data_IF_676069665782
#
_entry.id   IF_676069665782
#
_cell.length_a   1.000
_cell.length_b   1.000
_cell.length_c   1.000
_cell.angle_alpha   90.00
_cell.angle_beta   90.00
_cell.angle_gamma   90.00
#
_symmetry.space_group_name_H-M   'P 1'
#
loop_
_entity.id
_entity.type
_entity.pdbx_description
1 polymer ?
#
# COMPACT_ATOMS: atom_id res chain seq x y z
N UNK A 1 18.91 98.53 5.42
CA UNK A 1 19.16 97.96 6.60
C UNK A 1 17.95 97.00 7.08
N UNK A 2 16.46 97.58 6.62
CA UNK A 2 15.16 96.55 7.31
C UNK A 2 15.07 95.90 5.94
N UNK A 3 15.44 96.30 5.14
CA UNK A 3 14.75 95.66 3.76
C UNK A 3 15.58 94.07 3.41
N UNK A 4 16.53 94.45 3.77
CA UNK A 4 18.06 93.41 3.39
C UNK A 4 17.70 92.32 4.56
N UNK A 5 17.09 92.46 6.08
CA UNK A 5 17.00 91.94 6.94
C UNK A 5 15.26 91.19 6.46
N UNK A 6 14.34 91.47 6.08
CA UNK A 6 13.18 91.08 5.62
C UNK A 6 13.60 90.01 4.21
N UNK A 7 14.56 90.51 3.60
CA UNK A 7 14.90 89.14 2.36
C UNK A 7 15.58 88.14 2.91
N UNK A 8 16.53 88.45 4.06
CA UNK A 8 17.13 87.04 4.76
C UNK A 8 16.32 86.37 5.41
N UNK A 9 15.20 87.10 6.12
CA UNK A 9 14.23 86.23 6.76
C UNK A 9 13.39 85.33 6.65
N UNK A 10 13.04 85.70 4.78
CA UNK A 10 12.22 85.26 4.15
C UNK A 10 12.74 84.27 3.29
N UNK A 11 14.13 84.38 3.09
CA UNK A 11 14.85 83.10 2.29
C UNK A 11 15.09 82.13 3.49
N UNK A 12 15.25 82.16 4.98
CA UNK A 12 15.81 81.49 5.43
C UNK A 12 14.29 80.75 6.29
N UNK A 13 13.22 81.53 5.98
CA UNK A 13 11.72 80.76 6.28
C UNK A 13 11.62 79.37 5.13
N UNK A 14 11.93 79.90 3.77
CA UNK A 14 11.44 79.38 2.82
C UNK A 14 12.69 78.21 2.59
N UNK A 15 13.76 78.33 3.02
CA UNK A 15 15.07 77.15 3.31
C UNK A 15 14.52 76.20 4.10
N UNK A 16 14.07 76.41 5.40
CA UNK A 16 13.74 75.48 6.37
C UNK A 16 12.15 74.87 6.35
N UNK A 17 11.01 75.52 5.27
CA UNK A 17 9.96 74.71 4.61
C UNK A 17 10.74 73.65 3.84
N UNK A 18 11.52 73.86 2.82
CA UNK A 18 12.06 73.08 1.94
C UNK A 18 12.83 72.26 2.45
N UNK A 19 13.64 72.21 3.47
CA UNK A 19 14.66 70.96 4.20
C UNK A 19 13.32 70.56 4.98
N UNK A 20 12.08 70.93 5.43
CA UNK A 20 10.95 70.10 6.53
C UNK A 20 11.00 69.40 5.36
N UNK A 21 9.42 69.32 4.46
CA UNK A 21 9.63 68.57 3.36
C UNK A 21 10.35 67.76 2.95
N UNK A 22 11.72 67.93 2.87
CA UNK A 22 12.77 67.34 1.99
C UNK A 22 12.86 65.92 3.05
N UNK A 23 12.88 66.63 4.11
CA UNK A 23 13.10 65.51 5.57
C UNK A 23 11.95 64.39 5.61
N UNK A 24 10.66 65.18 5.61
CA UNK A 24 9.50 64.22 6.13
C UNK A 24 8.95 63.05 4.66
N UNK A 25 9.48 63.68 3.38
CA UNK A 25 9.39 62.76 1.77
C UNK A 25 10.39 62.02 2.28
N UNK A 26 11.99 62.31 2.65
CA UNK A 26 12.83 60.96 2.70
C UNK A 26 12.30 59.77 4.02
N UNK A 27 12.07 60.38 4.97
CA UNK A 27 11.50 59.52 6.37
C UNK A 27 10.50 58.55 6.06
N UNK A 28 9.88 59.07 5.18
CA UNK A 28 7.78 58.41 4.89
C UNK A 28 8.71 57.71 3.65
N UNK A 29 9.29 57.36 2.25
CA UNK A 29 10.00 56.63 1.67
C UNK A 29 10.96 55.85 2.15
N UNK A 30 11.63 56.04 3.33
CA UNK A 30 12.36 55.05 3.92
C UNK A 30 11.74 54.04 4.43
N UNK A 31 10.18 54.57 5.36
CA UNK A 31 9.55 53.64 6.38
C UNK A 31 8.63 52.45 4.76
N UNK A 32 8.12 53.61 4.07
CA UNK A 32 7.66 52.38 2.91
C UNK A 32 8.07 51.40 1.92
N UNK A 33 9.44 51.84 1.84
CA UNK A 33 10.49 50.59 1.37
C UNK A 33 10.62 49.48 2.32
N UNK A 34 10.94 50.18 3.56
CA UNK A 34 11.33 48.87 4.79
C UNK A 34 10.49 48.23 4.82
N UNK A 35 9.19 48.81 5.00
CA UNK A 35 8.11 48.06 5.30
C UNK A 35 7.58 46.84 3.67
N UNK A 36 7.92 47.52 2.75
CA UNK A 36 7.71 46.31 1.65
C UNK A 36 8.94 45.58 1.17
N UNK A 37 10.23 45.64 1.62
CA UNK A 37 11.36 45.05 2.27
C UNK A 37 10.88 43.75 3.03
N UNK A 38 10.24 44.07 4.01
CA UNK A 38 10.35 42.85 5.62
C UNK A 38 9.17 42.22 5.06
N UNK A 39 8.30 42.81 4.26
CA UNK A 39 6.49 42.06 3.94
C UNK A 39 7.29 40.95 2.82
N UNK A 40 8.53 41.77 1.64
CA UNK A 40 8.55 40.46 0.42
C UNK A 40 9.72 39.68 1.04
N UNK A 41 10.21 40.02 2.31
CA UNK A 41 11.34 38.85 2.76
C UNK A 41 10.61 38.12 3.49
N UNK A 42 9.48 38.45 4.15
CA UNK A 42 8.73 37.36 4.72
C UNK A 42 7.96 36.62 4.16
N UNK A 43 7.68 37.03 2.92
CA UNK A 43 7.08 35.84 2.06
C UNK A 43 7.48 35.29 0.94
N UNK A 44 8.61 35.91 0.50
CA UNK A 44 9.77 34.87 0.16
C UNK A 44 10.54 33.62 1.29
N UNK A 45 10.35 33.42 2.51
CA UNK A 45 10.87 32.56 3.44
C UNK A 45 9.60 31.77 3.58
N UNK A 46 8.49 32.46 3.92
CA UNK A 46 7.43 31.52 4.05
C UNK A 46 6.17 30.55 3.07
N UNK A 47 6.28 31.21 1.91
CA UNK A 47 6.01 30.60 0.81
C UNK A 47 6.39 29.49 0.23
N UNK A 48 7.81 29.15 0.00
CA UNK A 48 7.90 27.70 -0.10
C UNK A 48 8.44 27.48 1.04
N UNK A 49 8.47 27.21 2.38
CA UNK A 49 8.24 26.60 3.32
C UNK A 49 6.46 25.73 3.30
N UNK A 50 5.43 26.25 2.88
CA UNK A 50 4.25 26.51 3.60
C UNK A 50 4.11 25.64 1.43
N UNK A 51 4.77 25.52 0.62
CA UNK A 51 4.53 24.90 -0.16
C UNK A 51 5.13 23.38 0.15
N UNK A 52 6.47 23.05 0.76
CA UNK A 52 7.08 22.20 0.80
C UNK A 52 6.63 21.13 2.47
N UNK A 53 5.96 22.35 2.70
CA UNK A 53 5.03 21.55 3.97
C UNK A 53 4.06 20.51 3.19
N UNK A 54 3.48 21.69 2.60
CA UNK A 54 2.02 20.53 2.02
C UNK A 54 2.34 19.70 0.59
N UNK A 55 3.44 19.44 -0.02
CA UNK A 55 4.02 18.44 -0.46
C UNK A 55 4.00 17.40 0.26
N UNK A 56 5.32 17.56 1.60
CA UNK A 56 5.69 16.83 2.38
C UNK A 56 4.21 15.88 3.00
N UNK A 57 2.94 16.35 3.42
CA UNK A 57 1.78 15.66 4.11
C UNK A 57 1.22 14.71 2.78
N UNK A 58 0.99 15.39 1.61
CA UNK A 58 0.09 15.02 0.10
C UNK A 58 1.12 13.57 0.10
N UNK A 59 2.54 13.41 -0.33
CA UNK A 59 3.26 12.69 0.08
C UNK A 59 3.19 11.54 1.06
N UNK A 60 3.08 12.29 2.25
CA UNK A 60 2.56 11.10 3.70
C UNK A 60 1.27 10.23 3.15
N UNK A 61 0.19 11.19 2.81
CA UNK A 61 -0.91 10.79 2.54
C UNK A 61 -1.35 9.44 1.26
N UNK A 62 -0.41 9.48 0.85
CA UNK A 62 -0.16 8.91 -0.79
C UNK A 62 0.81 7.68 0.01
N UNK A 63 1.19 7.80 0.83
CA UNK A 63 2.18 6.35 1.25
C UNK A 63 1.42 6.05 2.31
N UNK A 64 0.55 6.29 3.02
CA UNK A 64 -0.58 5.46 3.83
C UNK A 64 -1.69 4.72 2.98
N UNK A 65 -2.09 5.70 1.94
CA UNK A 65 -2.96 4.69 1.04
C UNK A 65 -2.22 3.67 0.35
N UNK A 66 -1.16 3.99 0.01
CA UNK A 66 -0.53 2.67 -0.70
C UNK A 66 -0.15 1.51 0.61
N UNK A 67 -0.22 1.78 1.98
CA UNK A 67 0.06 0.80 3.31
C UNK A 67 -1.56 0.01 3.07
N UNK A 68 -2.38 0.90 3.38
CA UNK A 68 -3.30 0.25 3.29
C UNK A 68 -4.15 -0.69 2.63
N UNK A 69 -4.07 -0.25 0.98
CA UNK A 69 -3.82 -0.94 -0.20
C UNK A 69 -3.15 -2.27 0.17
N UNK A 70 -1.75 -2.23 0.41
CA UNK A 70 -1.24 -3.86 0.44
C UNK A 70 -2.02 -4.25 1.43
N UNK A 71 -1.99 -3.54 2.31
CA UNK A 71 -2.52 -4.31 4.20
C UNK A 71 -4.50 -5.18 3.90
N UNK A 72 -4.87 -4.52 2.75
CA UNK A 72 -6.15 -5.07 2.48
C UNK A 72 -5.88 -6.11 1.78
N UNK A 73 -4.82 -6.49 0.47
CA UNK A 73 -4.68 -7.67 -0.18
C UNK A 73 -4.00 -8.28 0.58
N UNK A 74 -3.24 -8.20 1.60
CA UNK A 74 -2.69 -9.49 2.52
C UNK A 74 -3.75 -10.17 2.91
N UNK A 75 -4.75 -8.99 3.81
CA UNK A 75 -5.37 -9.51 4.31
C UNK A 75 -6.70 -10.77 3.77
N UNK A 76 -7.13 -10.35 2.32
CA UNK A 76 -7.97 -11.37 1.67
C UNK A 76 -6.93 -12.33 1.28
N UNK A 77 -5.44 -12.42 1.02
CA UNK A 77 -4.77 -13.46 1.01
C UNK A 77 -4.80 -14.33 2.28
N UNK A 78 -5.04 -13.97 3.30
CA UNK A 78 -4.76 -14.58 4.66
C UNK A 78 -6.48 -15.23 4.38
N UNK A 79 -7.40 -14.45 4.44
CA UNK A 79 -8.50 -15.52 4.12
C UNK A 79 -8.73 -16.26 3.50
N UNK A 80 -8.22 -16.16 2.21
CA UNK A 80 -7.74 -16.81 0.85
C UNK A 80 -7.19 -18.68 1.43
N UNK A 81 -6.09 -18.07 2.43
CA UNK A 81 -5.36 -19.22 2.81
C UNK A 81 -6.04 -19.83 4.45
N UNK A 82 -7.05 -18.99 5.02
CA UNK A 82 -8.11 -19.78 6.07
C UNK A 82 -9.04 -20.17 5.51
N UNK A 83 -9.44 -20.08 4.07
CA UNK A 83 -10.60 -20.84 3.46
C UNK A 83 -10.00 -22.80 3.06
N UNK A 84 -9.18 -22.37 2.27
CA UNK A 84 -7.78 -23.04 1.86
C UNK A 84 -7.84 -24.27 3.20
N UNK A 85 -7.17 -23.56 4.32
CA UNK A 85 -6.72 -24.53 5.25
C UNK A 85 -8.43 -25.33 5.61
N UNK A 86 -9.53 -24.48 6.15
CA UNK A 86 -10.28 -24.97 6.65
C UNK A 86 -11.34 -26.20 5.76
N UNK A 87 -10.80 -26.23 4.67
CA UNK A 87 -11.10 -27.48 3.69
C UNK A 87 -10.04 -27.99 3.45
N UNK A 88 -9.16 -28.72 4.27
CA UNK A 88 -8.12 -29.24 4.36
C UNK A 88 -8.55 -30.14 5.40
N UNK A 89 -9.46 -30.92 5.08
CA UNK A 89 -9.67 -32.47 5.53
C UNK A 89 -8.38 -32.76 6.39
N UNK A 90 -7.86 -32.92 7.68
CA UNK A 90 -6.58 -33.76 8.21
C UNK A 90 -6.75 -34.95 7.44
N UNK A 91 -6.10 -35.47 6.90
CA UNK A 91 -6.19 -36.68 6.52
C UNK A 91 -5.39 -37.59 7.55
N UNK A 92 -5.81 -38.52 8.89
CA UNK A 92 -5.20 -39.58 9.47
C UNK A 92 -4.97 -40.30 8.73
N UNK A 93 -3.44 -41.01 9.76
CA UNK A 93 -2.96 -42.70 9.44
C UNK A 93 -4.48 -43.83 9.37
N UNK A 94 -5.28 -43.73 9.97
CA UNK A 94 -6.49 -44.48 10.00
C UNK A 94 -7.31 -44.29 8.58
N UNK A 95 -7.07 -42.94 8.35
CA UNK A 95 -8.09 -42.81 7.19
C UNK A 95 -7.17 -43.12 5.95
N UNK A 96 -5.96 -43.20 5.83
CA UNK A 96 -4.83 -43.42 4.88
C UNK A 96 -5.05 -45.30 4.64
N UNK A 97 -5.07 -45.63 5.60
CA UNK A 97 -5.31 -47.31 5.86
C UNK A 97 -6.42 -47.89 5.53
N UNK A 98 -7.19 -47.05 5.75
CA UNK A 98 -9.12 -47.34 5.16
C UNK A 98 -9.20 -47.49 3.72
N UNK A 99 -8.59 -46.02 2.79
CA UNK A 99 -8.34 -46.29 1.68
C UNK A 99 -7.51 -47.05 1.49
N UNK A 100 -6.18 -47.82 1.50
CA UNK A 100 -5.40 -49.13 1.45
C UNK A 100 -6.51 -49.97 1.06
N UNK A 101 -7.30 -50.24 2.17
CA UNK A 101 -7.97 -52.07 2.63
C UNK A 101 -8.98 -51.26 1.59
N UNK A 102 -9.34 -50.17 1.24
CA UNK A 102 -10.81 -50.56 0.18
C UNK A 102 -10.41 -50.60 -1.19
N UNK A 103 -8.85 -50.62 -1.53
CA UNK A 103 -8.39 -50.41 -2.33
C UNK A 103 -8.12 -51.74 -2.66
N UNK A 104 -7.54 -52.76 -2.08
CA UNK A 104 -7.55 -54.19 -2.22
C UNK A 104 -8.51 -55.13 -2.38
N UNK A 105 -9.75 -54.70 -1.56
CA UNK A 105 -11.15 -55.16 -1.66
C UNK A 105 -11.73 -54.92 -2.87
N UNK A 106 -11.48 -53.77 -3.47
CA UNK A 106 -11.84 -52.80 -5.07
C UNK A 106 -11.26 -53.93 -5.62
N UNK A 107 -9.71 -54.08 -5.74
CA UNK A 107 -9.05 -54.84 -6.87
C UNK A 107 -9.38 -56.36 -6.48
N UNK A 108 -9.19 -56.95 -5.34
CA UNK A 108 -10.33 -58.07 -5.12
C UNK A 108 -11.51 -58.40 -6.02
N UNK A 109 -12.48 -57.66 -5.97
CA UNK A 109 -13.30 -57.92 -6.23
C UNK A 109 -13.66 -57.48 -7.92
N UNK A 110 -12.83 -56.77 -8.66
CA UNK A 110 -12.10 -56.23 -9.70
C UNK A 110 -11.81 -58.54 -10.23
N UNK A 111 -10.57 -58.80 -10.19
CA UNK A 111 -10.26 -60.00 -9.86
C UNK A 111 -11.44 -60.97 -10.02
N UNK A 112 -12.20 -61.21 -8.68
CA UNK A 112 -13.30 -62.52 -8.63
C UNK A 112 -14.05 -62.00 -10.01
N UNK A 113 -14.96 -60.94 -9.98
CA UNK A 113 -15.99 -60.71 -10.70
C UNK A 113 -15.97 -60.87 -12.53
N UNK A 114 -14.42 -60.50 -12.90
CA UNK A 114 -14.16 -60.31 -14.21
C UNK A 114 -14.42 -62.07 -15.09
N UNK A 115 -14.14 -62.51 -14.43
CA UNK A 115 -14.43 -64.05 -14.98
C UNK A 115 -15.88 -64.84 -14.77
N UNK A 116 -16.76 -63.84 -14.04
CA UNK A 116 -18.01 -64.41 -13.97
C UNK A 116 -19.23 -63.92 -14.90
N UNK A 117 -19.56 -64.81 -15.77
CA UNK A 117 -21.05 -64.46 -16.66
C UNK A 117 -21.81 -63.65 -15.79
N UNK A 118 -22.01 -62.32 -16.38
CA UNK A 118 -23.47 -62.07 -15.60
C UNK A 118 -22.76 -60.88 -14.64
N UNK A 119 -21.77 -60.81 -13.88
CA UNK A 119 -21.09 -59.74 -13.22
C UNK A 119 -20.26 -58.71 -13.79
N UNK A 120 -20.55 -58.66 -15.49
CA UNK A 120 -20.19 -57.63 -16.10
C UNK A 120 -20.34 -56.33 -15.46
N UNK A 121 -21.43 -55.80 -15.10
CA UNK A 121 -21.70 -54.36 -14.51
C UNK A 121 -21.00 -53.90 -13.69
N UNK A 122 -21.07 -55.26 -12.43
CA UNK A 122 -20.00 -54.80 -11.48
C UNK A 122 -18.50 -54.85 -11.67
N UNK A 123 -17.92 -55.50 -12.28
CA UNK A 123 -16.64 -55.73 -13.32
C UNK A 123 -16.07 -54.74 -13.14
N UNK A 124 -17.37 -53.62 -14.30
CA UNK A 124 -17.09 -52.45 -14.91
C UNK A 124 -16.81 -51.49 -13.71
N UNK A 125 -17.60 -51.60 -12.80
CA UNK A 125 -17.89 -50.59 -11.60
C UNK A 125 -16.66 -50.87 -10.52
N UNK A 126 -16.55 -51.72 -10.82
CA UNK A 126 -14.69 -51.90 -9.42
C UNK A 126 -13.62 -51.76 -10.24
N UNK A 127 -13.58 -51.64 -11.84
CA UNK A 127 -12.50 -51.54 -12.60
C UNK A 127 -12.41 -49.68 -12.50
N UNK A 128 -13.99 -49.35 -12.80
CA UNK A 128 -13.87 -47.45 -12.42
C UNK A 128 -13.74 -46.93 -11.62
N UNK A 129 -13.56 -47.62 -10.02
CA UNK A 129 -13.28 -46.86 -8.73
C UNK A 129 -11.88 -47.09 -8.73
N UNK A 130 -11.32 -48.44 -9.28
CA UNK A 130 -10.23 -48.58 -9.03
C UNK A 130 -9.24 -47.40 -9.74
N UNK A 131 -9.40 -47.65 -10.76
CA UNK A 131 -8.69 -46.36 -11.30
C UNK A 131 -8.90 -44.99 -10.64
N UNK A 132 -10.02 -44.31 -9.81
CA UNK A 132 -9.83 -43.32 -9.59
C UNK A 132 -9.21 -43.00 -8.01
N UNK A 133 -8.82 -44.63 -7.56
CA UNK A 133 -8.51 -44.98 -6.42
C UNK A 133 -6.94 -44.50 -6.72
N UNK A 134 -6.14 -45.19 -7.59
CA UNK A 134 -5.19 -44.71 -8.50
C UNK A 134 -4.80 -43.74 -8.55
N UNK A 135 -5.59 -42.62 -8.81
CA UNK A 135 -5.20 -41.47 -9.45
C UNK A 135 -5.21 -40.51 -8.49
N UNK A 136 -6.43 -40.84 -7.36
CA UNK A 136 -5.99 -40.36 -5.65
C UNK A 136 -4.75 -40.37 -5.25
N UNK A 137 -4.56 -41.97 -5.71
CA UNK A 137 -3.25 -42.00 -4.58
C UNK A 137 -1.67 -41.45 -5.24
N UNK A 138 -1.95 -41.39 -6.47
CA UNK A 138 -1.13 -40.54 -7.05
C UNK A 138 -0.94 -38.87 -6.89
N UNK A 139 -2.04 -38.83 -6.46
CA UNK A 139 -2.26 -36.71 -5.88
C UNK A 139 -1.10 -36.87 -4.74
N UNK A 140 -1.89 -37.80 -3.54
CA UNK A 140 -1.51 -37.71 -2.43
C UNK A 140 0.25 -37.73 -2.41
N UNK A 141 0.28 -38.99 -2.85
CA UNK A 141 2.52 -39.02 -3.05
C UNK A 141 2.81 -38.12 -3.42
N UNK A 142 2.41 -37.32 -4.62
CA UNK A 142 2.93 -36.15 -5.10
C UNK A 142 2.79 -35.12 -3.82
N UNK A 143 1.65 -34.51 -3.32
CA UNK A 143 1.65 -33.61 -2.25
C UNK A 143 2.67 -34.09 -1.19
N UNK A 144 2.34 -35.05 -0.82
CA UNK A 144 3.89 -35.45 0.55
C UNK A 144 5.25 -35.51 -0.02
N UNK A 145 5.40 -36.01 -0.99
CA UNK A 145 6.87 -35.36 -1.59
C UNK A 145 7.15 -33.53 -1.96
N UNK A 146 6.04 -33.20 -2.11
CA UNK A 146 6.15 -31.54 -1.99
C UNK A 146 6.71 -30.85 -0.47
N UNK A 147 5.21 -31.53 0.23
CA UNK A 147 5.44 -30.89 1.72
C UNK A 147 6.63 -31.14 2.37
N UNK A 148 7.49 -32.81 2.15
CA UNK A 148 8.55 -33.10 2.48
C UNK A 148 9.83 -32.20 2.39
N UNK A 149 9.54 -31.68 1.04
CA UNK A 149 10.59 -31.07 0.34
C UNK A 149 10.66 -29.54 0.84
N UNK A 150 9.46 -28.72 1.05
CA UNK A 150 8.54 -28.01 1.85
C UNK A 150 9.33 -27.90 3.31
N UNK A 151 9.47 -28.64 4.38
CA UNK A 151 10.30 -28.81 5.09
C UNK A 151 11.52 -28.30 5.32
N UNK A 152 12.11 -29.54 3.94
CA UNK A 152 13.89 -29.35 4.37
C UNK A 152 14.64 -28.15 3.71
N UNK A 153 13.87 -27.26 3.23
CA UNK A 153 14.48 -25.87 2.63
C UNK A 153 14.26 -25.25 3.93
#
# INVERSE_FOLDING_TARGET
MQTEHIIALGGLILSFAALTYAFFRAITTAHRRGREAGSNATTAVLEPMMVAQKQATTAAWQQIDRLDEELALARADLEQLRAANGLAVEVTPTDIGLLIQAANIIELARRTWTPIKGAEPMARKATVLHTKLEVLNSRLCGAATQAAREQAA
#
